data_IF_494154424890
#
_entry.id   IF_494154424890
#
_cell.length_a   1.000
_cell.length_b   1.000
_cell.length_c   1.000
_cell.angle_alpha   90.00
_cell.angle_beta   90.00
_cell.angle_gamma   90.00
#
_symmetry.space_group_name_H-M   'P 1'
#
loop_
_entity.id
_entity.type
_entity.pdbx_description
1 polymer ?
#
# COMPACT_ATOMS: atom_id res chain seq x y z
N UNK A 1 -5.64 -10.20 12.05
CA UNK A 1 -4.67 -11.02 11.82
C UNK A 1 -3.15 -10.38 12.40
N UNK A 2 -2.76 -9.17 12.21
CA UNK A 2 -1.77 -8.76 12.22
C UNK A 2 -0.99 -8.93 13.97
N UNK A 3 -1.88 -9.19 14.69
CA UNK A 3 -2.29 -9.36 16.12
C UNK A 3 -1.29 -11.06 16.26
N UNK A 4 -1.81 -11.83 15.86
CA UNK A 4 -1.43 -13.57 15.78
C UNK A 4 0.21 -13.24 14.95
N UNK A 5 0.42 -12.86 13.87
CA UNK A 5 2.09 -13.16 13.41
C UNK A 5 2.44 -11.65 14.81
N UNK A 6 2.40 -11.02 15.34
CA UNK A 6 3.01 -9.78 16.23
C UNK A 6 3.00 -10.85 17.43
N UNK A 7 2.40 -11.89 18.12
CA UNK A 7 2.36 -12.60 19.02
C UNK A 7 3.03 -13.51 18.82
N UNK A 8 3.02 -14.35 17.67
CA UNK A 8 4.14 -14.97 17.33
C UNK A 8 5.50 -14.95 17.23
N UNK A 9 5.89 -14.01 16.77
CA UNK A 9 6.93 -12.80 16.79
C UNK A 9 7.84 -12.98 18.17
N UNK A 10 7.10 -12.00 18.90
CA UNK A 10 7.22 -11.42 19.96
C UNK A 10 7.90 -13.06 21.06
N UNK A 11 7.29 -14.08 20.79
CA UNK A 11 7.12 -15.30 21.55
C UNK A 11 8.57 -15.72 21.29
N UNK A 12 8.72 -15.72 20.02
CA UNK A 12 10.22 -16.32 19.38
C UNK A 12 11.43 -15.35 19.86
N UNK A 13 10.81 -13.89 20.10
CA UNK A 13 12.22 -13.19 20.09
C UNK A 13 12.50 -13.15 21.75
N UNK A 14 11.69 -13.38 22.67
CA UNK A 14 11.29 -14.23 23.78
C UNK A 14 11.74 -15.37 24.84
N UNK A 15 11.74 -15.76 23.76
CA UNK A 15 12.47 -17.63 23.82
C UNK A 15 11.38 -18.21 24.54
N UNK A 16 10.20 -17.97 24.56
CA UNK A 16 9.04 -18.63 24.91
C UNK A 16 8.11 -18.95 24.00
N UNK A 17 8.28 -19.40 23.12
CA UNK A 17 7.89 -20.06 22.16
C UNK A 17 8.02 -21.49 22.14
N UNK A 18 8.16 -22.11 23.19
CA UNK A 18 8.30 -23.77 23.32
C UNK A 18 8.76 -24.58 22.66
N UNK A 19 9.98 -24.18 22.05
CA UNK A 19 10.74 -24.84 20.40
C UNK A 19 10.86 -24.29 19.44
N UNK A 20 9.14 -23.18 19.06
CA UNK A 20 9.57 -22.60 17.80
C UNK A 20 10.20 -21.34 17.83
N UNK A 21 11.00 -21.41 16.59
CA UNK A 21 11.27 -19.76 16.03
C UNK A 21 11.34 -19.35 15.10
N UNK A 22 12.06 -18.60 13.98
CA UNK A 22 11.63 -17.62 13.06
C UNK A 22 11.02 -18.42 11.96
N UNK A 23 11.57 -19.12 11.50
CA UNK A 23 10.64 -20.66 10.92
C UNK A 23 9.18 -20.69 10.83
N UNK A 24 8.65 -20.19 12.32
CA UNK A 24 7.56 -20.97 12.22
C UNK A 24 6.77 -19.58 12.18
N UNK A 25 7.48 -18.32 12.16
CA UNK A 25 6.61 -17.03 11.91
C UNK A 25 6.74 -16.57 10.40
N UNK A 26 7.41 -17.28 9.59
CA UNK A 26 7.88 -17.41 8.10
C UNK A 26 6.24 -18.62 7.59
N UNK A 27 6.39 -19.33 8.34
CA UNK A 27 5.25 -20.33 8.27
C UNK A 27 3.30 -19.50 8.46
N UNK A 28 3.43 -18.82 9.09
CA UNK A 28 2.56 -17.72 9.79
C UNK A 28 2.11 -16.84 8.86
N UNK A 29 3.34 -16.00 8.26
CA UNK A 29 3.49 -15.08 7.25
C UNK A 29 3.14 -15.47 5.65
N UNK A 30 3.43 -17.23 5.43
CA UNK A 30 2.77 -17.89 4.11
C UNK A 30 1.61 -17.94 4.08
N UNK A 31 0.92 -18.04 5.12
CA UNK A 31 -0.54 -18.50 5.12
C UNK A 31 -1.58 -16.67 5.53
N UNK A 32 -0.87 -16.16 6.17
CA UNK A 32 -1.86 -14.97 6.15
C UNK A 32 -1.46 -13.73 5.34
N UNK A 33 -0.04 -13.89 4.48
CA UNK A 33 -0.47 -12.39 3.68
C UNK A 33 -1.18 -12.77 2.12
N UNK A 34 -0.93 -14.13 1.72
CA UNK A 34 -1.53 -14.21 0.53
C UNK A 34 -3.24 -14.33 0.81
N UNK A 35 -3.50 -14.66 1.67
CA UNK A 35 -5.15 -13.91 2.42
C UNK A 35 -5.63 -13.43 2.20
N UNK A 36 -4.47 -12.44 2.81
CA UNK A 36 -4.85 -10.77 3.13
C UNK A 36 -4.81 -10.20 1.29
N UNK A 37 -4.01 -10.55 0.48
CA UNK A 37 -3.87 -10.37 -1.05
C UNK A 37 -5.06 -10.51 -1.59
N UNK A 38 -5.73 -11.87 -1.42
CA UNK A 38 -7.06 -12.41 -1.84
C UNK A 38 -7.93 -11.55 -1.57
N UNK A 39 -8.20 -11.66 -0.19
CA UNK A 39 -9.50 -10.88 0.18
C UNK A 39 -9.68 -9.58 0.10
N UNK A 40 -8.40 -8.84 -0.20
CA UNK A 40 -8.31 -7.07 -0.37
C UNK A 40 -8.73 -7.19 -2.23
N UNK A 41 -8.18 -8.08 -2.44
CA UNK A 41 -8.72 -7.76 -4.32
C UNK A 41 -10.33 -8.52 -4.63
N UNK A 42 -11.05 -8.88 -3.70
CA UNK A 42 -12.72 -8.77 -3.55
C UNK A 42 -13.29 -8.11 -3.00
N UNK A 43 -12.30 -7.20 -2.45
CA UNK A 43 -13.60 -6.18 -1.60
C UNK A 43 -13.82 -5.10 -2.10
N UNK A 44 -15.33 -4.95 -2.56
CA UNK A 44 -15.29 -3.85 -3.07
C UNK A 44 -15.60 -2.62 -2.25
N UNK A 45 -15.60 -2.38 -0.70
CA UNK A 45 -15.79 -1.36 -0.47
C UNK A 45 -14.13 -0.51 -0.19
N UNK A 46 -14.11 0.79 -0.81
CA UNK A 46 -13.27 1.45 -0.60
C UNK A 46 -12.47 1.68 0.93
N UNK A 47 -13.20 1.85 1.87
CA UNK A 47 -12.88 2.14 3.80
C UNK A 47 -12.54 0.49 3.86
N UNK A 48 -13.46 -0.20 3.62
CA UNK A 48 -12.55 -2.10 4.17
C UNK A 48 -11.55 -2.30 3.45
N UNK A 49 -11.28 -1.73 2.19
CA UNK A 49 -10.02 -1.80 1.71
C UNK A 49 -8.78 -1.10 1.89
N UNK A 50 -9.27 0.06 2.71
CA UNK A 50 -7.74 1.08 3.45
C UNK A 50 -7.47 0.21 4.72
N UNK A 51 -8.78 -0.23 5.51
CA UNK A 51 -8.45 -0.91 6.72
C UNK A 51 -7.55 -2.36 6.63
N UNK A 52 -7.96 -3.38 5.13
CA UNK A 52 -7.30 -4.21 4.99
C UNK A 52 -5.94 -3.96 4.42
N UNK A 53 -5.67 -2.80 3.92
CA UNK A 53 -4.19 -2.41 3.54
C UNK A 53 -3.76 -2.14 4.63
N UNK A 54 -3.89 -1.48 5.61
CA UNK A 54 -3.11 -0.77 7.11
C UNK A 54 -2.98 -2.29 7.67
N UNK A 55 -3.66 -3.51 7.73
CA UNK A 55 -3.39 -4.43 8.27
C UNK A 55 -2.04 -5.47 7.51
N UNK A 56 -2.71 -5.64 5.91
CA UNK A 56 -1.70 -6.03 5.17
C UNK A 56 0.20 -5.09 5.75
N UNK A 57 -0.20 -4.10 5.73
CA UNK A 57 0.91 -3.56 6.18
C UNK A 57 1.55 -3.92 7.22
N UNK A 58 0.74 -3.65 8.52
CA UNK A 58 0.93 -4.05 10.07
C UNK A 58 1.74 -5.74 9.97
N UNK A 59 1.09 -6.59 8.81
CA UNK A 59 1.96 -7.57 8.60
C UNK A 59 3.44 -7.86 7.91
N UNK A 60 3.60 -6.74 7.24
CA UNK A 60 4.87 -6.44 6.28
C UNK A 60 5.64 -6.31 6.91
N UNK A 61 5.21 -5.05 8.75
CA UNK A 61 6.35 -4.34 9.27
C UNK A 61 6.58 -5.60 10.23
N UNK A 62 5.67 -6.53 10.37
CA UNK A 62 6.72 -7.91 11.14
C UNK A 62 7.20 -9.12 10.85
N UNK A 63 6.87 -9.41 9.11
CA UNK A 63 6.92 -10.12 8.27
C UNK A 63 8.37 -9.97 7.37
N UNK A 64 8.20 -8.49 7.00
CA UNK A 64 8.80 -8.49 5.36
C UNK A 64 10.40 -8.98 5.71
N UNK A 65 11.35 -9.21 6.39
CA UNK A 65 12.75 -9.68 6.20
C UNK A 65 12.81 -11.19 5.74
N UNK A 66 11.02 -11.80 5.70
CA UNK A 66 11.27 -13.09 5.71
C UNK A 66 10.08 -13.35 4.56
N UNK A 67 9.67 -12.63 3.74
CA UNK A 67 8.82 -12.67 2.35
C UNK A 67 9.92 -13.09 1.51
N UNK A 68 9.65 -13.71 0.52
CA UNK A 68 10.50 -14.34 -0.67
C UNK A 68 9.97 -13.18 -1.81
N UNK A 69 10.71 -12.87 -3.20
CA UNK A 69 10.24 -12.33 -3.89
C UNK A 69 8.90 -12.29 -4.78
N UNK A 70 8.35 -14.00 -4.72
CA UNK A 70 6.89 -14.25 -4.87
C UNK A 70 6.05 -13.35 -4.38
N UNK A 71 6.06 -13.91 -2.86
CA UNK A 71 5.26 -12.61 -1.94
C UNK A 71 5.14 -11.20 -2.15
N UNK A 72 6.48 -10.48 -2.33
CA UNK A 72 6.90 -9.22 -2.79
C UNK A 72 5.69 -8.76 -4.13
N UNK A 73 6.03 -9.56 -5.29
CA UNK A 73 5.35 -9.78 -6.31
C UNK A 73 3.69 -9.67 -5.77
N UNK A 74 3.37 -10.41 -4.99
CA UNK A 74 1.70 -10.88 -5.44
C UNK A 74 1.31 -9.09 -4.35
N UNK A 75 2.29 -8.89 -3.78
CA UNK A 75 1.69 -7.57 -3.62
C UNK A 75 1.46 -6.47 -4.10
N UNK A 76 2.55 -6.51 -4.52
CA UNK A 76 3.36 -5.00 -5.85
C UNK A 76 2.04 -5.04 -6.38
N UNK A 77 1.72 -6.36 -6.79
CA UNK A 77 0.64 -6.14 -8.25
C UNK A 77 -0.60 -5.85 -7.73
N UNK A 78 -1.17 -6.08 -6.41
CA UNK A 78 -2.20 -5.92 -5.88
C UNK A 78 -2.25 -4.13 -5.06
N UNK A 79 -1.50 -3.54 -4.96
CA UNK A 79 -1.11 -1.88 -4.58
C UNK A 79 -1.33 -2.03 -5.91
N UNK A 80 -0.83 -1.90 -7.20
CA UNK A 80 -1.13 -1.54 -8.48
C UNK A 80 -2.83 -1.70 -9.23
N UNK A 81 -3.16 -2.67 -8.43
CA UNK A 81 -4.40 -2.99 -9.32
C UNK A 81 -5.68 -2.07 -7.78
N UNK A 82 -5.26 -1.97 -6.74
CA UNK A 82 -5.69 -0.81 -5.81
C UNK A 82 -5.88 1.03 -6.42
N UNK A 83 -4.33 0.78 -6.95
CA UNK A 83 -4.29 2.42 -7.81
C UNK A 83 -5.42 2.80 -8.80
N UNK A 84 -5.18 1.29 -9.65
CA UNK A 84 -5.82 1.74 -11.06
C UNK A 84 -7.23 1.54 -10.91
N UNK A 85 -8.16 0.73 -9.83
CA UNK A 85 -9.79 0.88 -9.40
C UNK A 85 -10.04 2.07 -9.04
N UNK A 86 -9.15 2.69 -7.98
CA UNK A 86 -9.25 4.12 -7.33
C UNK A 86 -9.30 5.18 -8.65
N UNK A 87 -8.42 5.37 -9.75
CA UNK A 87 -8.07 5.59 -10.61
C UNK A 87 -9.54 6.20 -11.56
N UNK A 88 -9.90 4.92 -11.61
CA UNK A 88 -11.27 3.91 -12.28
C UNK A 88 -12.23 5.67 -11.49
N UNK A 89 -12.62 4.94 -10.30
CA UNK A 89 -13.45 5.74 -9.34
C UNK A 89 -13.22 7.02 -9.71
N UNK A 90 -12.73 7.83 -9.18
CA UNK A 90 -12.16 8.80 -9.46
C UNK A 90 -13.02 9.49 -10.95
N UNK A 91 -12.52 8.68 -11.80
CA UNK A 91 -13.50 9.45 -13.23
C UNK A 91 -15.15 9.44 -13.00
N UNK A 92 -15.32 8.41 -12.44
CA UNK A 92 -16.53 8.01 -12.05
C UNK A 92 -17.59 9.63 -11.43
N UNK A 93 -16.81 9.85 -10.07
CA UNK A 93 -16.87 11.16 -9.51
C UNK A 93 -16.88 11.82 -10.14
N UNK A 94 -16.31 12.28 -10.98
CA UNK A 94 -15.46 13.22 -11.69
C UNK A 94 -16.93 13.86 -12.76
N UNK A 95 -17.27 12.49 -13.46
CA UNK A 95 -18.83 12.76 -14.52
C UNK A 95 -20.03 12.77 -13.70
N UNK A 96 -20.21 12.23 -12.49
CA UNK A 96 -21.30 12.69 -11.34
C UNK A 96 -21.16 14.01 -11.76
N UNK A 97 -20.12 14.77 -11.25
CA UNK A 97 -20.54 16.31 -10.85
C UNK A 97 -20.83 16.96 -12.06
N UNK A 98 -21.28 16.42 -13.25
CA UNK A 98 -21.35 17.20 -14.34
C UNK A 98 -23.07 16.63 -14.40
N UNK A 99 -23.41 16.08 -13.98
CA UNK A 99 -24.85 15.47 -14.20
C UNK A 99 -25.69 16.12 -13.56
N UNK A 100 -27.09 16.94 -14.80
CA UNK A 100 -28.30 17.85 -14.11
C UNK A 100 -28.80 17.62 -13.20
N UNK A 101 -28.99 16.45 -12.75
CA UNK A 101 -29.52 16.34 -10.80
C UNK A 101 -28.63 16.42 -10.44
N UNK A 102 -27.06 16.75 -10.08
CA UNK A 102 -26.36 17.03 -8.95
C UNK A 102 -26.65 18.06 -8.25
N UNK A 103 -26.48 17.61 -7.10
CA UNK A 103 -27.41 18.60 -5.79
C UNK A 103 -26.77 18.40 -4.63
N UNK A 104 -26.89 19.29 -3.59
CA UNK A 104 -26.28 19.11 -2.38
C UNK A 104 -25.83 17.94 -1.56
N UNK A 105 -26.86 17.23 -1.79
CA UNK A 105 -26.46 15.86 -1.00
C UNK A 105 -25.64 14.93 -1.96
N UNK A 106 -26.04 15.02 -3.05
CA UNK A 106 -25.13 14.59 -3.69
C UNK A 106 -23.55 14.94 -4.22
N UNK A 107 -23.31 16.01 -3.66
CA UNK A 107 -22.42 16.83 -2.93
C UNK A 107 -21.54 16.16 -1.93
N UNK A 108 -22.37 16.36 -0.80
CA UNK A 108 -21.65 15.72 0.16
C UNK A 108 -21.41 13.96 -0.04
N UNK A 109 -22.07 13.49 -0.73
CA UNK A 109 -21.72 11.82 -0.61
C UNK A 109 -20.65 11.94 -1.45
N UNK A 110 -20.07 12.53 -2.92
CA UNK A 110 -18.84 12.71 -3.42
C UNK A 110 -17.94 12.97 -2.65
N UNK A 111 -18.09 13.92 -1.88
CA UNK A 111 -17.04 14.55 -0.27
C UNK A 111 -16.29 13.27 0.47
N UNK A 112 -17.65 12.85 1.20
CA UNK A 112 -17.38 11.63 2.02
C UNK A 112 -16.51 10.20 1.18
N UNK A 113 -16.92 10.13 -0.19
CA UNK A 113 -16.06 9.46 -0.99
C UNK A 113 -14.83 9.56 -1.57
N UNK A 114 -14.53 10.90 -1.31
CA UNK A 114 -12.93 11.49 -1.71
C UNK A 114 -12.36 11.48 -0.54
N UNK A 115 -12.81 11.46 0.47
CA UNK A 115 -11.97 11.77 1.96
C UNK A 115 -12.18 9.89 2.07
N UNK A 116 -12.36 8.68 1.69
CA UNK A 116 -12.49 7.67 2.10
C UNK A 116 -11.17 6.91 0.67
N UNK A 117 -10.75 8.20 -0.62
CA UNK A 117 -9.87 7.63 -1.14
C UNK A 117 -8.48 7.98 -0.95
N UNK A 118 -8.42 9.33 -0.82
CA UNK A 118 -7.28 9.74 0.28
C UNK A 118 -7.10 8.94 1.33
N UNK A 119 -7.76 8.22 2.36
CA UNK A 119 -7.26 7.76 3.18
C UNK A 119 -6.60 5.96 2.66
N UNK A 120 -7.31 5.52 1.73
CA UNK A 120 -6.93 4.58 1.11
C UNK A 120 -5.55 4.73 0.27
N UNK A 121 -5.00 5.92 -0.55
CA UNK A 121 -3.87 6.26 -0.73
C UNK A 121 -3.09 6.32 0.56
N UNK A 122 -3.03 6.97 1.58
CA UNK A 122 -2.38 7.10 2.52
C UNK A 122 -1.63 5.88 2.87
N UNK A 123 -2.75 4.85 2.99
CA UNK A 123 -2.58 3.36 3.02
C UNK A 123 -1.35 2.71 2.24
N UNK A 124 -1.53 3.24 1.18
CA UNK A 124 -0.71 2.62 -0.30
C UNK A 124 1.11 3.04 0.13
N UNK A 125 0.80 4.27 0.17
CA UNK A 125 1.81 4.95 0.84
C UNK A 125 2.88 4.69 1.77
N UNK A 126 2.16 4.13 2.83
CA UNK A 126 2.75 3.41 3.74
C UNK A 126 2.97 1.61 3.52
N UNK A 127 2.25 0.78 2.85
CA UNK A 127 2.73 -0.22 2.29
C UNK A 127 4.27 -0.05 1.49
N UNK A 128 4.00 1.32 0.24
CA UNK A 128 5.23 1.31 -0.07
C UNK A 128 6.40 1.60 0.36
N UNK A 129 6.59 2.45 1.55
CA UNK A 129 7.32 3.12 2.19
C UNK A 129 8.14 1.71 3.08
N UNK A 130 7.20 1.12 3.87
CA UNK A 130 7.57 -0.64 4.53
C UNK A 130 8.18 -0.95 3.62
N UNK A 131 7.68 -1.68 2.40
CA UNK A 131 8.22 -2.27 1.60
C UNK A 131 9.93 -1.58 0.99
N UNK A 132 9.79 -0.30 0.70
CA UNK A 132 11.31 0.24 0.92
C UNK A 132 12.12 -0.04 1.40
N UNK A 133 11.98 0.62 2.87
CA UNK A 133 12.77 0.48 4.42
C UNK A 133 12.95 -1.09 4.25
N UNK A 134 12.50 -2.09 3.98
CA UNK A 134 12.43 -3.45 4.56
C UNK A 134 13.41 -3.86 3.13
N UNK A 135 13.32 -3.45 1.61
CA UNK A 135 14.15 -4.40 0.69
C UNK A 135 14.90 -3.02 -0.02
N UNK A 136 15.18 -2.20 0.55
CA UNK A 136 16.02 -1.17 -0.16
C UNK A 136 16.27 -0.90 -1.67
N UNK A 137 17.44 -1.29 -2.13
CA UNK A 137 17.84 -1.22 -3.54
C UNK A 137 16.89 -2.62 -4.12
N UNK A 138 16.91 -3.38 -3.34
CA UNK A 138 16.18 -4.55 -4.10
C UNK A 138 15.06 -4.24 -4.24
N UNK A 139 14.09 -3.54 -3.79
CA UNK A 139 13.11 -3.00 -4.35
C UNK A 139 13.00 -2.34 -5.27
N UNK A 140 13.85 -2.29 -6.16
CA UNK A 140 14.01 -1.11 -7.18
C UNK A 140 13.47 -1.38 -8.54
N UNK A 141 13.59 -2.77 -9.05
CA UNK A 141 13.22 -3.26 -10.45
C UNK A 141 11.02 -3.22 -9.87
N UNK A 142 10.99 -3.84 -8.48
CA UNK A 142 9.46 -3.53 -8.76
C UNK A 142 8.70 -1.87 -8.34
N UNK A 143 10.00 -0.96 -7.76
CA UNK A 143 9.35 0.36 -8.01
C UNK A 143 9.27 0.87 -9.35
N UNK A 144 10.43 0.59 -10.22
CA UNK A 144 10.38 0.81 -11.46
C UNK A 144 9.26 0.79 -12.31
N UNK A 145 8.50 -0.67 -11.66
CA UNK A 145 6.74 -0.85 -12.64
C UNK A 145 5.90 0.04 -11.74
N UNK A 146 5.87 -0.06 -10.57
CA UNK A 146 5.00 1.39 -9.83
C UNK A 146 4.98 2.73 -10.03
N UNK A 147 6.31 3.45 -10.91
CA UNK A 147 6.71 4.40 -11.09
C UNK A 147 5.68 4.97 -11.96
N UNK A 148 4.87 4.27 -13.20
CA UNK A 148 3.87 4.89 -14.13
C UNK A 148 2.70 4.72 -13.42
N UNK A 149 2.22 4.04 -12.44
CA UNK A 149 0.90 4.70 -11.44
C UNK A 149 1.31 5.85 -11.05
N UNK A 150 2.35 5.76 -10.17
CA UNK A 150 2.46 7.03 -9.01
C UNK A 150 3.02 8.42 -9.52
N UNK A 151 3.51 8.60 -10.75
CA UNK A 151 3.58 9.63 -11.16
C UNK A 151 2.71 10.33 -11.77
N UNK A 152 1.17 10.26 -12.17
CA UNK A 152 -0.05 10.66 -12.04
C UNK A 152 -0.42 11.47 -10.55
N UNK A 153 0.14 10.68 -10.10
CA UNK A 153 -0.14 11.84 -8.05
C UNK A 153 0.41 13.15 -8.08
N UNK A 154 1.70 13.52 -9.04
CA UNK A 154 2.27 14.56 -9.20
C UNK A 154 1.32 15.69 -10.12
N UNK A 155 0.56 15.67 -10.80
CA UNK A 155 -0.57 16.55 -11.51
C UNK A 155 -1.05 17.09 -10.65
N UNK A 156 -1.27 18.73 -11.37
CA UNK A 156 -1.81 19.55 -10.96
C UNK A 156 -3.18 19.99 -10.87
N UNK A 157 -3.80 18.91 -11.42
CA UNK A 157 -5.12 18.17 -11.23
C UNK A 157 -5.46 17.01 -9.73
N UNK A 158 -4.21 17.03 -9.15
CA UNK A 158 -4.30 16.16 -7.98
C UNK A 158 -4.50 16.84 -6.80
N UNK A 159 -4.81 16.08 -5.27
CA UNK A 159 -5.24 16.44 -4.45
C UNK A 159 -3.63 17.26 -3.47
N UNK A 160 -3.75 17.90 -2.51
CA UNK A 160 -2.48 18.08 -1.21
C UNK A 160 -2.07 16.72 -1.02
N UNK A 161 -2.78 15.87 -1.01
CA UNK A 161 -2.66 14.74 0.02
C UNK A 161 -2.05 13.71 -1.16
N UNK A 162 -2.84 13.26 -2.71
CA UNK A 162 -1.90 12.41 -3.52
C UNK A 162 -0.54 12.72 -3.93
N UNK A 163 -0.34 13.85 -3.67
CA UNK A 163 0.91 14.54 -3.92
C UNK A 163 2.00 14.19 -2.82
N UNK A 164 1.86 14.95 -1.35
CA UNK A 164 2.46 14.48 -0.37
C UNK A 164 2.49 12.86 -0.33
N UNK A 165 1.70 12.03 -0.25
CA UNK A 165 2.05 10.49 -0.75
C UNK A 165 3.26 10.13 -1.98
N UNK A 166 2.82 10.76 -2.88
CA UNK A 166 4.38 10.46 -3.90
C UNK A 166 5.52 11.26 -3.11
N UNK A 167 5.71 12.31 -3.04
CA UNK A 167 6.62 12.94 -2.19
C UNK A 167 7.49 11.98 -1.65
N UNK A 168 6.65 12.01 0.13
CA UNK A 168 6.78 10.81 0.71
C UNK A 168 7.65 9.08 0.39
N UNK A 169 6.87 8.70 -0.87
CA UNK A 169 7.46 7.78 -1.65
C UNK A 169 8.59 7.94 -2.19
N UNK A 170 9.05 8.81 -2.97
CA UNK A 170 10.25 9.43 -3.56
C UNK A 170 11.57 9.57 -2.56
N UNK A 171 10.80 10.28 -1.03
CA UNK A 171 12.06 10.76 -0.32
C UNK A 171 12.12 9.50 0.64
N UNK A 172 11.34 8.23 0.64
CA UNK A 172 11.80 6.63 1.11
C UNK A 172 13.00 6.14 -0.06
N UNK A 173 13.08 5.91 -1.58
CA UNK A 173 13.31 5.43 -2.23
C UNK A 173 14.91 6.31 -2.55
N UNK A 174 15.20 7.92 -2.08
CA UNK A 174 16.39 8.25 -2.34
C UNK A 174 17.09 8.10 -0.87
N UNK A 175 16.33 7.99 0.26
CA UNK A 175 16.94 7.98 2.00
C UNK A 175 17.65 6.51 1.85
N UNK A 176 16.23 5.78 2.02
CA UNK A 176 17.02 4.12 1.41
C UNK A 176 17.64 3.23 0.36
N UNK A 177 17.29 3.78 -0.55
CA UNK A 177 18.40 3.31 -1.95
C UNK A 177 19.74 4.27 -2.38
N UNK A 178 19.91 5.32 -1.84
CA UNK A 178 20.96 6.00 -1.81
C UNK A 178 21.65 6.12 -2.98
N UNK A 179 22.88 6.04 -3.83
CA UNK A 179 23.16 6.22 -4.87
C UNK A 179 22.36 5.40 -6.09
N UNK A 180 21.29 4.40 -6.13
CA UNK A 180 20.86 3.67 -6.46
C UNK A 180 19.36 4.51 -6.87
N UNK A 181 18.81 5.25 -6.03
CA UNK A 181 18.03 6.06 -6.11
C UNK A 181 18.00 7.07 -7.47
N UNK A 182 19.34 7.89 -7.74
CA UNK A 182 19.89 8.58 -8.43
C UNK A 182 19.33 8.75 -9.73
N UNK A 183 18.64 7.39 -10.24
CA UNK A 183 18.05 7.77 -11.39
C UNK A 183 16.67 7.98 -11.87
N UNK A 184 16.35 8.03 -10.74
CA UNK A 184 14.76 9.12 -10.05
C UNK A 184 14.94 10.37 -9.92
N UNK A 185 16.11 11.18 -9.85
CA UNK A 185 16.33 12.46 -9.37
C UNK A 185 15.47 13.35 -10.32
N UNK A 186 14.82 12.99 -11.68
CA UNK A 186 14.18 13.38 -12.66
C UNK A 186 12.29 13.34 -12.11
N UNK A 187 12.23 12.69 -11.17
CA UNK A 187 11.05 12.61 -10.86
C UNK A 187 10.44 13.20 -9.93
N UNK A 188 11.39 14.06 -8.82
CA UNK A 188 11.15 14.30 -8.22
C UNK A 188 10.99 16.06 -8.08
#
# INVERSE_FOLDING_TARGET
MPELLRSAKLAVEKGVALGRNETYVKQLSDYILPALVEALHKEPDTEICANMLDALNECLQISGPLLDESQVRSIVDEIKQVITASSSRKGERAERTKAEDFDAEEGEMLREENEQEEELFNQVGEILGTLIKTFKASFLPFFDELTSYLMPMWGKDKTAEERRIAICIFDDVAEQCREAALKYAHLA
#
